data_IF_710635668911
#
_entry.id   IF_710635668911
#
_cell.length_a   1.000
_cell.length_b   1.000
_cell.length_c   1.000
_cell.angle_alpha   90.00
_cell.angle_beta   90.00
_cell.angle_gamma   90.00
#
_symmetry.space_group_name_H-M   'P 1'
#
loop_
_entity.id
_entity.type
_entity.pdbx_description
1 polymer ?
#
# COMPACT_ATOMS: atom_id res chain seq x y z
N UNK A 1 9.43 -25.33 -26.34
CA UNK A 1 8.50 -24.29 -26.09
C UNK A 1 9.17 -24.05 -24.82
N UNK A 2 9.55 -22.31 -24.05
CA UNK A 2 9.77 -23.15 -22.77
C UNK A 2 8.33 -22.78 -22.09
N UNK A 3 8.25 -23.01 -21.15
CA UNK A 3 7.10 -22.94 -20.47
C UNK A 3 6.08 -21.53 -20.18
N UNK A 4 5.41 -21.45 -20.02
CA UNK A 4 4.37 -19.61 -19.68
C UNK A 4 5.07 -19.56 -18.06
N UNK A 5 5.84 -18.45 -18.04
CA UNK A 5 6.15 -17.70 -16.92
C UNK A 5 4.80 -17.94 -16.15
N UNK A 6 4.97 -18.73 -14.70
CA UNK A 6 4.34 -18.34 -14.11
C UNK A 6 4.41 -17.31 -12.92
N UNK A 7 3.27 -16.67 -13.06
CA UNK A 7 3.53 -15.14 -11.89
C UNK A 7 2.76 -15.25 -10.70
N UNK A 8 3.26 -14.99 -9.53
CA UNK A 8 2.82 -15.49 -8.02
C UNK A 8 2.83 -14.00 -7.23
N UNK A 9 2.15 -13.90 -6.80
CA UNK A 9 1.39 -12.69 -6.02
C UNK A 9 1.19 -12.71 -4.87
N UNK A 10 1.84 -12.24 -3.54
CA UNK A 10 1.74 -12.81 -2.18
C UNK A 10 1.16 -11.47 -1.79
N UNK A 11 0.04 -11.00 -1.11
CA UNK A 11 -0.48 -10.14 -0.51
C UNK A 11 -1.31 -10.46 0.54
N UNK A 12 -0.95 -9.55 1.87
CA UNK A 12 -1.34 -9.44 3.42
C UNK A 12 -2.33 -8.20 3.72
N UNK A 13 -2.52 -7.42 2.64
CA UNK A 13 -3.16 -6.29 3.10
C UNK A 13 -4.21 -5.81 1.73
N UNK A 14 -5.42 -5.03 2.03
CA UNK A 14 -5.98 -4.60 0.45
C UNK A 14 -5.13 -3.55 -0.50
N UNK A 15 -4.65 -2.68 0.23
CA UNK A 15 -3.72 -2.09 -0.94
C UNK A 15 -2.77 -2.61 -1.62
N UNK A 16 -1.93 -3.68 -0.97
CA UNK A 16 -1.17 -4.66 -1.42
C UNK A 16 -1.98 -5.36 -2.65
N UNK A 17 -3.07 -5.94 -2.69
CA UNK A 17 -4.03 -6.34 -3.62
C UNK A 17 -4.59 -5.67 -4.49
N UNK A 18 -4.59 -4.10 -3.95
CA UNK A 18 -5.03 -3.49 -4.91
C UNK A 18 -3.84 -2.96 -6.15
N UNK A 19 -2.85 -2.88 -5.20
CA UNK A 19 -1.54 -2.51 -6.60
C UNK A 19 -1.41 -3.62 -7.27
N UNK A 20 -1.09 -5.02 -7.19
CA UNK A 20 -1.20 -5.87 -7.46
C UNK A 20 -2.67 -6.24 -8.73
N UNK A 21 -3.60 -5.60 -8.89
CA UNK A 21 -4.40 -5.74 -9.71
C UNK A 21 -4.26 -4.14 -10.79
N UNK A 22 -3.50 -3.31 -10.21
CA UNK A 22 -2.90 -2.08 -10.99
C UNK A 22 -1.90 -2.62 -11.74
N UNK A 23 -0.76 -3.25 -11.24
CA UNK A 23 0.39 -4.24 -11.77
C UNK A 23 -0.29 -4.96 -12.92
N UNK A 24 -1.02 -5.71 -12.87
CA UNK A 24 -1.88 -6.71 -13.52
C UNK A 24 -2.17 -6.08 -15.15
N UNK A 25 -3.09 -5.10 -14.84
CA UNK A 25 -3.34 -4.09 -15.72
C UNK A 25 -2.65 -3.44 -16.62
N UNK A 26 -1.68 -2.87 -15.79
CA UNK A 26 -0.42 -2.11 -16.26
C UNK A 26 0.65 -3.13 -17.41
N UNK A 27 0.54 -4.50 -17.18
CA UNK A 27 1.43 -5.28 -17.93
C UNK A 27 0.41 -6.24 -19.12
N UNK A 28 -1.20 -6.22 -19.19
CA UNK A 28 -1.70 -6.88 -19.98
C UNK A 28 -2.11 -5.48 -20.99
N UNK A 29 -2.41 -4.70 -20.74
CA UNK A 29 -2.92 -3.41 -21.35
C UNK A 29 -1.55 -2.88 -22.21
N UNK A 30 -0.28 -3.21 -21.70
CA UNK A 30 0.07 -2.50 -22.98
C UNK A 30 0.50 -3.14 -24.25
N UNK A 31 0.26 -2.21 -24.97
CA UNK A 31 0.54 -2.70 -26.75
C UNK A 31 1.87 -2.65 -26.87
N UNK A 32 2.27 -3.99 -27.52
CA UNK A 32 3.60 -4.34 -28.31
C UNK A 32 3.94 -2.54 -28.70
N UNK A 33 4.73 -2.09 -28.06
CA UNK A 33 5.42 -0.70 -28.57
C UNK A 33 6.94 -1.18 -29.26
N UNK A 34 5.98 -0.97 -30.74
CA UNK A 34 6.85 -0.98 -31.90
C UNK A 34 7.61 0.49 -32.28
N UNK A 35 8.48 0.88 -31.32
CA UNK A 35 9.90 1.04 -32.35
C UNK A 35 9.20 1.22 -34.19
N UNK A 36 9.31 2.15 -34.62
CA UNK A 36 9.16 2.42 -36.08
C UNK A 36 10.48 1.40 -36.58
N UNK A 37 10.23 -0.04 -36.78
CA UNK A 37 11.26 -0.89 -37.41
C UNK A 37 12.18 -1.39 -36.66
N UNK A 38 11.49 -2.32 -35.08
CA UNK A 38 12.30 -3.31 -34.79
C UNK A 38 11.20 -4.72 -35.36
N UNK A 39 11.61 -6.07 -35.13
CA UNK A 39 10.65 -6.93 -35.45
C UNK A 39 9.72 -7.33 -34.10
N UNK A 40 8.40 -7.52 -34.43
CA UNK A 40 7.58 -7.93 -32.95
C UNK A 40 8.00 -9.05 -32.15
N UNK A 41 8.29 -8.34 -30.90
CA UNK A 41 8.72 -9.42 -29.93
C UNK A 41 7.41 -10.16 -29.66
N UNK A 42 7.05 -11.44 -30.48
CA UNK A 42 6.36 -12.45 -30.23
C UNK A 42 6.70 -12.60 -28.74
N UNK A 43 5.74 -12.36 -27.76
CA UNK A 43 5.62 -12.66 -26.24
C UNK A 43 4.77 -11.90 -25.44
N UNK A 44 4.26 -10.86 -25.39
CA UNK A 44 3.89 -9.93 -24.26
C UNK A 44 2.14 -10.04 -24.31
N UNK A 45 1.93 -11.23 -24.59
CA UNK A 45 0.74 -11.66 -23.65
C UNK A 45 1.08 -11.92 -22.00
N UNK A 46 1.50 -10.95 -21.48
CA UNK A 46 1.46 -11.83 -19.73
C UNK A 46 0.44 -12.86 -19.02
N UNK A 47 1.02 -13.92 -18.94
CA UNK A 47 -0.44 -14.49 -17.62
C UNK A 47 -0.83 -13.94 -16.99
N UNK A 48 -2.03 -13.74 -16.33
CA UNK A 48 -2.12 -12.99 -14.90
C UNK A 48 -1.30 -14.18 -13.46
N UNK A 49 -1.17 -12.60 -12.49
CA UNK A 49 -0.62 -13.75 -11.58
C UNK A 49 -1.70 -14.71 -10.46
N UNK A 50 -1.44 -15.31 -10.54
CA UNK A 50 -2.06 -16.73 -8.99
C UNK A 50 -1.99 -15.80 -7.96
N UNK A 51 -3.39 -15.09 -7.31
CA UNK A 51 -2.89 -14.29 -5.83
C UNK A 51 -3.12 -15.27 -4.96
N UNK A 52 -2.09 -15.13 -4.00
CA UNK A 52 -1.69 -15.23 -3.23
C UNK A 52 -2.21 -15.08 -1.66
N UNK A 53 -3.62 -15.11 -0.82
CA UNK A 53 -3.81 -14.22 0.04
C UNK A 53 -3.62 -14.65 1.06
N UNK A 54 -3.12 -14.19 2.25
CA UNK A 54 -2.19 -14.08 3.51
C UNK A 54 -2.73 -13.24 4.71
N UNK A 55 -3.85 -13.01 5.06
CA UNK A 55 -4.91 -12.45 5.84
C UNK A 55 -4.43 -12.25 6.89
N UNK A 56 -4.50 -10.75 7.75
CA UNK A 56 -4.33 -10.58 9.17
C UNK A 56 -5.18 -11.56 9.66
N UNK A 57 -5.41 -11.27 11.40
CA UNK A 57 -5.88 -11.59 12.13
C UNK A 57 -7.27 -10.93 12.15
N UNK A 58 -7.18 -9.31 12.16
CA UNK A 58 -8.08 -8.21 12.09
C UNK A 58 -9.49 -8.64 11.48
N UNK A 59 -10.64 -8.67 12.26
CA UNK A 59 -11.72 -9.17 11.18
C UNK A 59 -12.00 -7.73 10.22
N UNK A 60 -11.41 -6.10 10.77
CA UNK A 60 -12.32 -5.37 9.43
C UNK A 60 -10.99 -5.57 8.47
N UNK A 61 -10.05 -5.85 8.39
CA UNK A 61 -9.19 -5.83 7.12
C UNK A 61 -9.17 -7.59 6.14
N UNK A 62 -9.63 -8.30 7.36
CA UNK A 62 -9.76 -9.58 6.57
C UNK A 62 -11.31 -9.18 5.65
N UNK A 63 -12.31 -8.55 5.99
CA UNK A 63 -13.48 -8.12 5.34
C UNK A 63 -13.20 -7.47 4.16
N UNK A 64 -11.94 -6.42 4.24
CA UNK A 64 -11.99 -5.47 3.08
C UNK A 64 -11.29 -6.44 2.23
N UNK A 65 -10.07 -7.61 2.36
CA UNK A 65 -9.25 -8.32 2.21
C UNK A 65 -10.29 -9.37 0.75
N UNK A 66 -11.01 -9.74 1.55
CA UNK A 66 -12.34 -11.19 1.07
C UNK A 66 -13.11 -9.88 -0.13
N UNK A 67 -13.27 -8.85 0.31
CA UNK A 67 -14.17 -8.06 -1.17
C UNK A 67 -12.71 -8.11 -1.95
N UNK A 68 -11.75 -7.25 -1.93
CA UNK A 68 -10.66 -6.95 -3.08
C UNK A 68 -10.40 -8.51 -3.80
N UNK A 69 -10.36 -9.52 -2.40
CA UNK A 69 -10.66 -11.36 -3.51
C UNK A 69 -11.46 -10.80 -4.37
N UNK A 70 -12.56 -10.22 -4.19
CA UNK A 70 -13.99 -11.08 -5.10
C UNK A 70 -13.41 -10.50 -5.97
N UNK A 71 -13.57 -9.01 -6.13
CA UNK A 71 -12.73 -7.89 -7.14
C UNK A 71 -11.55 -8.33 -8.28
N UNK A 72 -10.53 -9.33 -7.83
CA UNK A 72 -9.40 -9.65 -8.44
C UNK A 72 -9.97 -11.10 -9.05
N UNK A 73 -11.13 -11.76 -8.82
CA UNK A 73 -12.14 -13.08 -9.36
C UNK A 73 -12.78 -12.81 -10.30
N UNK A 74 -13.10 -11.25 -10.16
CA UNK A 74 -13.61 -10.62 -11.36
C UNK A 74 -13.08 -10.16 -12.43
N UNK A 75 -11.91 -9.87 -12.21
CA UNK A 75 -11.10 -9.48 -13.15
C UNK A 75 -10.09 -10.59 -14.11
N UNK A 76 -11.09 -11.99 -13.37
CA UNK A 76 -9.97 -13.52 -13.85
C UNK A 76 -8.69 -13.94 -13.31
N UNK A 77 -8.37 -13.50 -11.96
CA UNK A 77 -7.31 -13.13 -11.65
C UNK A 77 -7.75 -14.97 -10.79
N UNK A 78 -6.54 -16.03 -10.44
CA UNK A 78 -7.05 -17.11 -9.73
C UNK A 78 -6.46 -16.52 -8.20
N UNK A 79 -7.31 -16.93 -7.36
CA UNK A 79 -7.49 -16.48 -6.15
C UNK A 79 -7.01 -17.55 -5.12
N UNK A 80 -6.03 -17.89 -4.17
CA UNK A 80 -6.02 -18.47 -3.32
C UNK A 80 -5.85 -17.86 -1.66
N UNK A 81 -6.85 -18.26 -1.03
CA UNK A 81 -6.87 -17.61 0.61
C UNK A 81 -5.80 -18.75 1.18
N UNK A 82 -5.34 -18.42 1.80
CA UNK A 82 -4.33 -19.18 2.70
C UNK A 82 -4.23 -18.91 4.36
N UNK A 83 -4.04 -19.77 5.08
CA UNK A 83 -4.31 -19.14 6.68
C UNK A 83 -3.19 -19.49 7.30
N UNK A 84 -2.15 -18.95 7.02
CA UNK A 84 -0.85 -18.69 7.51
C UNK A 84 -0.32 -18.78 8.68
N UNK A 85 -1.13 -17.49 9.29
CA UNK A 85 -1.56 -17.08 10.69
C UNK A 85 -2.78 -17.70 11.52
N UNK A 86 -2.18 -18.55 12.62
CA UNK A 86 -2.98 -18.76 13.65
C UNK A 86 -2.98 -20.04 14.33
N UNK A 87 -2.59 -21.12 14.00
CA UNK A 87 -2.23 -22.58 14.26
C UNK A 87 -0.98 -22.98 14.52
N UNK A 88 -0.64 -23.99 15.83
CA UNK A 88 0.93 -24.64 16.49
C UNK A 88 0.60 -25.56 14.17
N UNK A 89 1.13 -25.14 13.97
CA UNK A 89 1.66 -26.55 12.70
C UNK A 89 0.77 -25.72 11.20
N UNK A 90 0.49 -24.21 11.31
CA UNK A 90 0.18 -24.00 10.00
C UNK A 90 1.04 -23.69 8.61
N UNK A 91 2.29 -23.11 9.52
CA UNK A 91 3.55 -22.87 8.46
C UNK A 91 3.68 -24.03 7.91
N UNK A 92 4.24 -24.88 8.57
CA UNK A 92 4.70 -26.35 7.47
C UNK A 92 3.42 -26.70 6.31
N UNK A 93 2.50 -26.81 7.02
CA UNK A 93 1.82 -27.33 6.47
C UNK A 93 1.02 -25.85 4.70
N UNK A 94 1.20 -24.72 5.04
CA UNK A 94 0.90 -23.80 4.19
C UNK A 94 1.97 -23.83 3.30
N UNK A 95 3.34 -24.41 3.36
CA UNK A 95 4.64 -24.09 2.99
C UNK A 95 4.18 -25.61 2.06
N UNK A 96 4.00 -26.82 2.23
CA UNK A 96 3.92 -27.50 1.58
C UNK A 96 3.06 -27.67 0.51
N UNK A 97 1.44 -26.94 0.73
CA UNK A 97 0.47 -26.65 0.12
C UNK A 97 1.42 -25.03 -1.13
N UNK A 98 2.10 -23.97 -0.96
CA UNK A 98 2.89 -23.09 -1.76
C UNK A 98 4.10 -24.01 -2.40
N UNK A 99 4.78 -24.89 -2.02
CA UNK A 99 6.00 -25.12 -2.43
C UNK A 99 5.77 -25.76 -4.05
N UNK A 100 4.77 -26.26 -4.71
CA UNK A 100 4.51 -26.40 -5.77
C UNK A 100 4.49 -25.37 -7.09
N UNK A 101 3.52 -24.32 -6.42
CA UNK A 101 3.62 -23.05 -7.04
C UNK A 101 4.91 -22.18 -7.22
N UNK A 102 5.48 -22.15 -6.01
CA UNK A 102 6.39 -21.43 -5.99
C UNK A 102 8.00 -22.21 -6.39
N UNK A 103 7.78 -22.66 -7.50
CA UNK A 103 8.93 -24.09 -7.94
C UNK A 103 8.49 -23.61 -9.33
N UNK A 104 7.64 -23.24 -9.38
CA UNK A 104 7.36 -22.86 -10.80
C UNK A 104 7.16 -21.69 -11.30
N UNK A 105 6.78 -20.57 -10.27
CA UNK A 105 7.06 -18.91 -10.28
C UNK A 105 8.39 -19.12 -10.68
N UNK A 106 8.66 -18.15 -11.83
CA UNK A 106 9.85 -17.67 -12.08
C UNK A 106 9.99 -15.63 -11.90
N UNK A 107 8.74 -15.31 -11.49
CA UNK A 107 7.98 -14.10 -11.28
C UNK A 107 7.25 -13.94 -9.74
N UNK A 108 7.72 -13.45 -8.97
CA UNK A 108 6.97 -13.50 -7.48
C UNK A 108 6.84 -11.95 -7.47
N UNK A 109 5.55 -11.69 -7.01
CA UNK A 109 5.16 -10.30 -6.52
C UNK A 109 4.84 -10.20 -5.17
N UNK A 110 5.21 -8.89 -4.37
CA UNK A 110 5.18 -8.74 -2.62
C UNK A 110 4.80 -7.20 -2.56
N UNK A 111 4.18 -7.34 -1.55
CA UNK A 111 3.72 -6.04 -0.75
C UNK A 111 4.77 -5.38 -0.18
N UNK A 112 4.97 -6.44 1.21
CA UNK A 112 6.06 -6.02 2.05
C UNK A 112 7.37 -6.71 2.01
N UNK A 113 8.34 -6.51 1.77
CA UNK A 113 9.49 -6.44 1.86
C UNK A 113 10.58 -7.40 2.87
N UNK A 114 9.29 -6.36 4.27
CA UNK A 114 9.66 -6.53 5.22
C UNK A 114 8.76 -8.21 6.28
N UNK A 115 7.76 -8.38 5.43
CA UNK A 115 6.96 -9.65 5.50
C UNK A 115 8.30 -10.79 6.45
N UNK A 116 8.33 -11.11 7.50
CA UNK A 116 8.52 -12.56 7.84
C UNK A 116 8.32 -13.83 7.06
N UNK A 117 7.09 -13.60 6.38
CA UNK A 117 6.75 -14.95 6.14
C UNK A 117 7.14 -15.12 4.66
N UNK A 118 6.68 -13.59 3.69
CA UNK A 118 7.37 -13.27 2.38
C UNK A 118 8.49 -13.59 2.44
N UNK A 119 9.87 -13.22 3.74
CA UNK A 119 10.91 -13.39 3.82
C UNK A 119 11.91 -14.98 3.75
N UNK A 120 10.89 -15.63 4.70
CA UNK A 120 11.00 -17.17 4.90
C UNK A 120 10.64 -17.65 3.56
N UNK A 121 9.42 -17.29 2.61
CA UNK A 121 9.16 -17.73 1.06
C UNK A 121 10.36 -17.55 -0.01
N UNK A 122 10.63 -16.33 -0.32
CA UNK A 122 11.87 -16.26 -0.91
C UNK A 122 13.45 -16.69 -0.60
N UNK A 123 13.53 -16.95 0.84
CA UNK A 123 14.37 -17.74 1.53
C UNK A 123 15.04 -19.02 0.33
N UNK A 124 13.69 -19.59 1.13
CA UNK A 124 13.56 -21.32 0.17
C UNK A 124 13.13 -21.37 -1.38
N UNK A 125 12.44 -20.44 -2.10
CA UNK A 125 12.13 -20.20 -3.02
C UNK A 125 12.47 -19.03 -3.74
N UNK A 126 14.03 -19.00 -4.26
CA UNK A 126 14.40 -17.74 -4.74
C UNK A 126 13.87 -17.38 -6.17
N UNK A 127 13.24 -16.24 -6.41
CA UNK A 127 12.75 -16.15 -7.69
C UNK A 127 13.56 -15.40 -8.79
N UNK A 128 13.44 -15.73 -9.87
CA UNK A 128 14.37 -14.88 -10.90
C UNK A 128 13.96 -13.19 -11.04
N UNK A 129 12.79 -12.95 -10.83
CA UNK A 129 11.79 -11.72 -11.37
C UNK A 129 11.08 -11.47 -9.48
N UNK A 130 11.72 -10.28 -9.17
CA UNK A 130 10.89 -9.88 -7.85
C UNK A 130 10.35 -8.31 -8.41
N UNK A 131 9.00 -8.27 -8.10
CA UNK A 131 8.22 -6.79 -7.80
C UNK A 131 8.15 -6.73 -6.99
N UNK A 132 8.02 -5.57 -6.04
CA UNK A 132 7.86 -4.93 -5.06
C UNK A 132 6.23 -3.73 -5.61
N UNK A 133 5.22 -4.46 -5.34
CA UNK A 133 3.81 -3.47 -5.20
C UNK A 133 3.80 -2.57 -4.29
N UNK A 134 3.16 -1.63 -4.59
CA UNK A 134 3.39 -0.05 -3.03
C UNK A 134 2.56 -1.12 -1.83
N UNK A 135 3.29 -0.99 -0.83
CA UNK A 135 2.71 -1.12 0.10
C UNK A 135 2.38 0.27 1.68
N UNK A 136 2.90 1.72 1.03
CA UNK A 136 3.02 2.53 1.62
C UNK A 136 4.75 2.94 2.11
N UNK A 137 4.24 2.99 3.16
CA UNK A 137 5.78 3.61 3.80
C UNK A 137 6.80 2.12 3.53
N UNK A 138 6.00 1.11 3.96
CA UNK A 138 7.12 0.17 3.83
C UNK A 138 8.20 -0.64 2.53
N UNK A 139 7.29 0.52 1.09
CA UNK A 139 7.94 0.52 0.16
C UNK A 139 9.12 1.74 -0.27
N UNK A 140 8.63 3.32 0.58
CA UNK A 140 9.52 4.08 0.25
C UNK A 140 10.66 3.31 1.31
N UNK A 141 10.78 3.23 2.39
CA UNK A 141 11.77 2.43 2.98
C UNK A 141 12.69 1.16 2.82
N UNK A 142 11.97 0.55 1.83
CA UNK A 142 12.41 -0.59 0.97
C UNK A 142 13.68 0.08 -0.27
N UNK A 143 13.19 0.95 -0.96
CA UNK A 143 14.03 1.81 -1.81
C UNK A 143 14.85 2.57 -1.33
N UNK A 144 14.50 3.00 -0.16
CA UNK A 144 15.68 3.76 0.49
C UNK A 144 16.91 2.88 0.73
N UNK A 145 16.74 2.00 1.57
CA UNK A 145 17.91 1.09 2.16
C UNK A 145 18.29 0.87 1.19
N UNK A 146 17.94 0.27 -0.33
CA UNK A 146 18.59 -0.58 -1.93
C UNK A 146 19.68 0.56 -2.11
N UNK A 147 18.82 1.93 -1.80
CA UNK A 147 19.85 2.96 -2.28
C UNK A 147 20.98 3.42 -1.79
N UNK A 148 20.82 3.41 -0.16
CA UNK A 148 22.51 3.06 0.56
C UNK A 148 22.84 2.05 0.92
N UNK A 149 22.37 0.71 0.46
CA UNK A 149 23.15 -0.55 0.72
C UNK A 149 23.32 -1.16 1.96
N UNK A 150 22.33 0.26 2.89
CA UNK A 150 21.55 -0.78 4.25
C UNK A 150 21.28 -1.94 4.27
N UNK A 151 21.29 -2.63 5.44
CA UNK A 151 20.66 -3.75 6.11
C UNK A 151 18.58 -3.57 5.65
N UNK A 152 18.34 -4.18 4.65
CA UNK A 152 16.69 -4.69 5.07
C UNK A 152 16.51 -5.21 6.37
N UNK A 153 16.25 -3.82 7.61
CA UNK A 153 15.31 -4.30 8.88
C UNK A 153 14.39 -3.45 9.22
N UNK A 154 12.90 -2.94 9.06
CA UNK A 154 11.98 -2.60 9.62
C UNK A 154 12.17 -1.87 10.46
N UNK A 155 12.71 -0.74 10.20
CA UNK A 155 12.45 0.66 11.65
C UNK A 155 11.76 0.45 12.47
N UNK A 156 10.43 -0.07 12.72
CA UNK A 156 9.72 0.34 13.77
C UNK A 156 9.60 -0.77 14.61
N UNK A 157 10.71 -1.60 14.54
CA UNK A 157 11.03 -2.73 15.72
C UNK A 157 12.20 -2.28 16.43
N UNK A 158 11.64 -2.08 17.81
CA UNK A 158 12.69 -1.80 18.76
C UNK A 158 13.27 -3.22 18.40
N UNK A 159 15.11 -3.40 18.95
CA UNK A 159 15.74 -4.23 19.09
C UNK A 159 15.21 -5.23 20.38
N UNK A 160 14.15 -5.35 20.51
CA UNK A 160 13.80 -7.04 21.46
C UNK A 160 15.05 -8.28 20.74
N UNK A 161 16.04 -8.18 21.63
CA UNK A 161 17.28 -9.66 21.22
C UNK A 161 16.30 -10.19 21.77
N UNK A 162 15.35 -11.06 21.31
CA UNK A 162 14.89 -12.08 21.68
C UNK A 162 15.78 -13.63 21.13
N UNK A 163 15.78 -14.61 21.95
CA UNK A 163 15.93 -15.96 21.27
C UNK A 163 15.71 -16.55 20.11
N UNK A 164 14.49 -16.20 19.56
CA UNK A 164 14.46 -16.53 18.61
C UNK A 164 14.29 -15.71 16.89
N UNK A 165 14.62 -14.55 17.44
CA UNK A 165 15.81 -13.69 16.11
C UNK A 165 16.69 -14.31 15.99
N UNK A 166 17.70 -14.06 16.87
CA UNK A 166 18.55 -14.71 17.01
C UNK A 166 19.24 -16.22 16.42
N UNK A 167 18.23 -16.75 16.39
CA UNK A 167 17.72 -18.44 15.79
C UNK A 167 17.52 -18.46 14.08
N UNK A 168 16.85 -17.04 13.49
CA UNK A 168 16.29 -16.78 12.43
C UNK A 168 17.57 -15.73 11.99
N UNK A 169 18.35 -15.17 12.57
CA UNK A 169 19.21 -14.57 11.94
C UNK A 169 20.00 -14.77 10.24
N UNK A 170 19.99 -16.34 10.05
CA UNK A 170 20.71 -16.81 8.91
C UNK A 170 20.20 -16.38 7.67
N UNK A 171 18.08 -16.90 8.26
CA UNK A 171 17.44 -17.34 7.58
C UNK A 171 16.95 -15.66 7.05
N UNK A 172 17.21 -14.44 7.79
CA UNK A 172 17.08 -13.19 7.64
C UNK A 172 18.07 -12.44 6.55
N UNK A 173 18.94 -12.96 7.07
CA UNK A 173 20.51 -12.37 6.12
C UNK A 173 20.19 -13.15 4.77
N UNK A 174 19.66 -14.22 4.27
CA UNK A 174 19.45 -14.94 3.24
C UNK A 174 18.12 -14.15 2.23
N UNK A 175 17.13 -13.90 3.26
CA UNK A 175 16.16 -13.67 2.17
C UNK A 175 16.52 -12.06 2.13
N UNK A 176 17.15 -11.25 2.94
CA UNK A 176 17.78 -9.93 2.48
C UNK A 176 18.29 -10.13 0.93
N UNK A 177 19.46 -10.78 1.28
CA UNK A 177 19.98 -10.99 -0.46
C UNK A 177 19.06 -11.04 -1.58
N UNK A 178 18.11 -12.50 -0.86
CA UNK A 178 17.02 -12.28 -2.05
C UNK A 178 16.30 -11.13 -2.38
N UNK A 179 16.15 -9.95 -2.26
CA UNK A 179 15.14 -8.85 -2.09
C UNK A 179 15.90 -7.48 -2.80
N UNK A 180 17.82 -7.85 -2.42
CA UNK A 180 18.66 -6.68 -3.80
C UNK A 180 18.77 -7.13 -5.16
N UNK A 181 18.48 -6.32 -5.88
CA UNK A 181 19.33 -7.09 -7.07
C UNK A 181 20.78 -7.61 -7.03
N UNK A 182 20.73 -8.26 -8.43
CA UNK A 182 21.58 -8.97 -8.05
C UNK A 182 22.38 -10.08 -9.95
N UNK A 183 23.40 -11.09 -9.90
CA UNK A 183 23.74 -11.41 -10.66
C UNK A 183 22.39 -13.03 -11.31
N UNK A 184 21.97 -12.29 -12.17
CA UNK A 184 20.75 -13.48 -12.12
C UNK A 184 19.51 -13.13 -12.40
N UNK A 185 18.97 -12.10 -11.18
CA UNK A 185 17.82 -11.83 -10.05
C UNK A 185 17.51 -10.60 -10.69
N UNK A 186 16.13 -9.67 -11.20
CA UNK A 186 15.96 -8.13 -11.56
C UNK A 186 14.92 -8.01 -10.26
N UNK A 187 15.00 -6.69 -10.01
CA UNK A 187 14.01 -6.07 -8.93
C UNK A 187 13.31 -5.20 -9.63
N UNK A 188 11.86 -5.12 -9.45
CA UNK A 188 11.01 -4.20 -9.73
C UNK A 188 10.36 -3.84 -8.62
N UNK A 189 10.27 -1.72 -8.64
CA UNK A 189 9.56 -1.21 -7.51
C UNK A 189 8.45 -0.83 -8.45
N UNK A 190 6.71 -1.35 -8.43
CA UNK A 190 6.07 -1.08 -8.88
C UNK A 190 5.23 0.15 -7.72
N UNK A 191 5.19 1.41 -8.02
CA UNK A 191 4.71 2.23 -6.89
C UNK A 191 4.18 3.80 -7.12
N UNK A 192 2.97 4.12 -6.45
CA UNK A 192 2.69 5.32 -6.66
C UNK A 192 3.58 6.74 -5.87
N UNK A 193 4.14 5.98 -5.09
CA UNK A 193 5.11 6.98 -4.06
C UNK A 193 5.99 7.47 -5.10
N UNK A 194 6.63 9.17 -4.40
CA UNK A 194 7.77 9.46 -4.86
C UNK A 194 8.97 9.23 -4.57
N UNK A 195 9.93 8.59 -5.58
CA UNK A 195 11.14 8.13 -4.91
C UNK A 195 12.04 9.00 -5.21
N UNK A 196 13.13 9.25 -4.59
CA UNK A 196 14.26 10.44 -4.49
C UNK A 196 15.04 10.10 -6.27
N UNK A 197 15.39 8.41 -6.09
CA UNK A 197 15.95 8.28 -7.02
C UNK A 197 15.67 6.30 -7.30
N UNK A 198 15.71 6.06 -8.37
CA UNK A 198 15.75 4.93 -8.62
C UNK A 198 16.96 3.69 -7.94
N UNK A 199 16.78 2.98 -7.23
CA UNK A 199 17.66 2.47 -6.47
C UNK A 199 18.72 1.30 -7.54
N UNK A 200 20.03 1.12 -7.14
CA UNK A 200 20.40 0.59 -8.09
C UNK A 200 20.59 -0.81 -8.18
N UNK A 201 20.44 -0.92 -9.70
CA UNK A 201 20.00 -2.20 -10.69
C UNK A 201 19.02 -2.63 -10.10
N UNK A 202 17.58 -1.73 -9.56
CA UNK A 202 16.16 -1.76 -9.70
C UNK A 202 15.89 -0.86 -10.96
N UNK A 203 14.35 -1.74 -11.67
CA UNK A 203 13.56 -1.36 -12.30
C UNK A 203 12.09 -0.52 -11.51
N UNK A 204 11.76 0.79 -11.91
CA UNK A 204 11.29 1.77 -11.24
C UNK A 204 9.61 1.52 -12.13
N UNK A 205 8.68 1.48 -11.74
CA UNK A 205 7.34 1.51 -12.67
C UNK A 205 6.52 2.17 -12.28
N UNK A 206 5.95 3.16 -12.59
CA UNK A 206 4.92 3.79 -11.52
C UNK A 206 3.08 3.49 -11.83
N UNK A 207 2.98 3.27 -10.92
CA UNK A 207 1.55 3.18 -10.52
C UNK A 207 1.00 4.41 -11.33
N UNK A 208 0.00 4.14 -11.65
CA UNK A 208 -0.84 5.55 -12.13
C UNK A 208 -2.27 5.19 -11.91
N UNK A 209 -2.78 4.25 -11.66
CA UNK A 209 -3.84 3.98 -10.82
C UNK A 209 -4.45 3.59 -12.29
N UNK A 210 -4.61 2.91 -13.40
CA UNK A 210 -4.79 3.19 -14.55
C UNK A 210 -6.20 1.96 -14.67
N UNK A 211 -6.19 1.07 -13.70
CA UNK A 211 -7.04 -0.02 -13.39
C UNK A 211 -8.26 0.70 -13.16
N UNK A 212 -7.84 1.05 -11.48
CA UNK A 212 -9.01 1.40 -10.95
C UNK A 212 -9.84 2.84 -11.40
N UNK A 213 -9.02 3.87 -12.74
CA UNK A 213 -9.96 4.37 -13.23
C UNK A 213 -10.26 3.99 -14.35
N UNK A 214 -9.99 2.41 -14.86
CA UNK A 214 -10.88 2.19 -16.32
C UNK A 214 -11.99 1.51 -15.54
N UNK A 215 -11.82 0.73 -14.53
CA UNK A 215 -12.89 -0.28 -14.12
C UNK A 215 -14.00 0.51 -13.50
N UNK A 216 -13.85 1.62 -12.65
CA UNK A 216 -15.14 2.44 -12.09
C UNK A 216 -15.50 3.97 -12.71
N UNK A 217 -14.63 4.01 -13.63
CA UNK A 217 -15.12 5.33 -14.26
C UNK A 217 -15.44 6.67 -13.36
N UNK A 218 -15.01 8.02 -13.64
CA UNK A 218 -15.44 9.14 -13.03
C UNK A 218 -16.38 9.49 -11.97
N UNK A 219 -16.09 9.54 -10.36
CA UNK A 219 -17.13 9.66 -9.25
C UNK A 219 -18.06 10.47 -9.71
N UNK A 220 -18.89 10.54 -9.05
CA UNK A 220 -19.82 11.51 -8.87
C UNK A 220 -19.17 13.15 -8.06
N UNK A 221 -18.80 13.70 -8.56
CA UNK A 221 -17.85 15.04 -8.06
C UNK A 221 -19.36 15.78 -7.31
N UNK A 222 -19.38 16.57 -6.43
CA UNK A 222 -19.70 17.60 -5.53
C UNK A 222 -19.19 18.64 -4.71
N UNK A 223 -19.99 19.71 -4.52
CA UNK A 223 -19.40 20.84 -4.21
C UNK A 223 -18.79 20.23 -2.49
N UNK A 224 -18.15 21.09 -2.04
CA UNK A 224 -17.30 21.02 -0.14
C UNK A 224 -16.92 20.00 -0.40
N UNK A 225 -16.34 19.78 0.44
CA UNK A 225 -15.29 18.83 0.95
C UNK A 225 -15.65 17.55 1.85
N UNK A 226 -14.46 16.08 1.78
CA UNK A 226 -14.25 15.49 2.29
C UNK A 226 -13.26 15.40 3.30
N UNK A 227 -13.14 14.94 4.34
CA UNK A 227 -12.23 14.76 5.42
C UNK A 227 -11.61 13.26 5.44
N UNK A 228 -10.23 12.80 5.64
CA UNK A 228 -9.43 11.37 5.60
C UNK A 228 -8.77 11.66 6.71
N UNK A 229 -9.35 10.28 7.81
CA UNK A 229 -9.36 10.00 8.88
C UNK A 229 -7.97 9.74 9.86
N UNK A 230 -7.02 9.43 10.35
CA UNK A 230 -5.84 9.43 10.06
C UNK A 230 -6.10 7.89 11.86
N UNK A 231 -5.50 6.98 12.13
CA UNK A 231 -4.35 6.36 13.29
C UNK A 231 -3.86 7.10 13.73
N UNK A 232 -2.99 8.14 14.08
CA UNK A 232 -2.41 9.34 14.83
C UNK A 232 -2.84 8.93 16.21
N UNK A 233 -4.06 9.09 16.71
CA UNK A 233 -4.36 8.99 17.87
C UNK A 233 -4.29 7.47 18.57
N UNK A 234 -4.86 6.46 17.68
CA UNK A 234 -4.76 5.34 18.37
C UNK A 234 -2.94 4.35 17.99
N UNK A 235 -2.24 5.53 17.56
CA UNK A 235 -1.12 5.01 17.70
C UNK A 235 -0.31 5.96 18.63
N UNK A 236 -0.75 6.38 19.19
CA UNK A 236 -0.72 7.21 20.80
C UNK A 236 0.59 8.78 20.23
N UNK A 237 0.61 8.97 18.87
CA UNK A 237 1.18 10.05 18.41
C UNK A 237 0.65 11.53 18.99
N UNK A 238 -0.63 11.55 18.98
CA UNK A 238 -1.70 12.76 18.64
C UNK A 238 -2.55 12.52 20.11
N UNK A 239 -2.89 13.52 20.40
CA UNK A 239 -3.59 13.45 21.79
C UNK A 239 -5.59 13.60 20.85
N UNK A 240 -6.52 13.31 21.84
CA UNK A 240 -7.57 12.58 21.25
C UNK A 240 -8.23 13.64 21.28
N UNK A 241 -8.26 14.75 21.78
CA UNK A 241 -9.29 16.03 22.02
C UNK A 241 -8.68 16.78 21.38
N UNK A 242 -7.35 16.78 20.93
CA UNK A 242 -6.87 18.03 20.00
C UNK A 242 -6.90 17.78 19.03
N UNK A 243 -6.65 16.39 18.73
CA UNK A 243 -7.40 15.68 17.18
C UNK A 243 -9.06 15.67 17.02
N UNK A 244 -9.97 15.71 17.58
CA UNK A 244 -11.39 15.69 17.51
C UNK A 244 -11.41 16.97 17.45
N UNK A 245 -11.31 18.47 18.01
CA UNK A 245 -11.14 19.58 17.97
C UNK A 245 -10.67 20.28 16.54
N UNK A 246 -9.39 19.75 16.31
CA UNK A 246 -9.02 19.88 14.91
C UNK A 246 -10.00 19.75 13.70
N UNK A 247 -10.54 18.46 13.58
CA UNK A 247 -11.67 17.75 12.43
C UNK A 247 -12.63 18.99 12.68
N UNK A 248 -13.01 19.08 14.03
CA UNK A 248 -14.55 19.78 13.80
C UNK A 248 -13.64 21.21 13.24
N UNK A 249 -13.22 22.26 13.57
CA UNK A 249 -12.35 23.51 13.22
C UNK A 249 -12.14 23.11 11.37
N UNK A 250 -11.19 22.23 10.97
CA UNK A 250 -11.40 21.50 9.50
C UNK A 250 -12.74 21.87 8.88
N UNK A 251 -13.74 20.89 9.42
CA UNK A 251 -15.41 21.10 8.68
C UNK A 251 -15.84 22.11 8.84
N UNK A 252 -15.55 23.11 9.55
CA UNK A 252 -16.51 24.37 9.70
C UNK A 252 -15.62 25.14 8.56
N UNK A 253 -14.42 25.08 8.90
CA UNK A 253 -13.51 25.86 7.61
C UNK A 253 -13.39 25.87 6.63
N UNK A 254 -13.96 24.75 5.94
CA UNK A 254 -13.44 24.05 4.17
C UNK A 254 -15.35 22.93 4.45
N UNK A 255 -16.47 23.14 4.79
CA UNK A 255 -17.97 23.02 4.66
C UNK A 255 -17.47 21.34 4.31
N UNK A 256 -16.87 20.57 5.23
CA UNK A 256 -16.69 19.35 5.58
C UNK A 256 -18.04 18.81 5.42
N UNK A 257 -18.42 18.02 4.89
CA UNK A 257 -19.73 16.80 5.24
C UNK A 257 -19.61 15.28 5.28
N UNK A 258 -18.82 14.77 5.34
CA UNK A 258 -18.47 13.53 5.21
C UNK A 258 -16.68 13.41 5.63
N UNK A 259 -16.97 12.48 7.00
CA UNK A 259 -15.50 11.95 6.88
C UNK A 259 -15.19 10.31 7.34
N UNK A 260 -13.80 10.24 6.15
CA UNK A 260 -13.72 9.23 5.72
C UNK A 260 -12.75 8.17 7.27
N UNK A 261 -13.21 7.53 7.99
CA UNK A 261 -12.91 6.94 9.30
C UNK A 261 -11.56 5.72 8.67
N UNK A 262 -10.61 6.16 9.27
CA UNK A 262 -8.84 5.30 9.06
C UNK A 262 -9.51 3.85 9.88
N UNK A 263 -9.31 2.82 9.17
CA UNK A 263 -9.41 1.48 9.50
C UNK A 263 -9.19 1.10 11.42
N UNK A 264 -8.39 1.67 11.74
CA UNK A 264 -8.04 1.67 13.19
C UNK A 264 -8.52 2.48 13.88
N UNK A 265 -9.19 3.27 13.67
CA UNK A 265 -9.81 4.46 14.52
C UNK A 265 -11.07 3.69 15.23
N UNK A 266 -11.10 4.08 16.98
CA UNK A 266 -12.23 3.63 17.95
C UNK A 266 -13.33 4.14 17.10
N UNK A 267 -14.33 3.38 17.77
CA UNK A 267 -15.84 3.48 17.96
C UNK A 267 -15.85 4.57 18.71
N UNK A 268 -15.73 4.89 20.04
CA UNK A 268 -15.52 6.06 20.40
C UNK A 268 -15.30 7.36 20.33
N UNK A 269 -14.47 7.26 19.31
CA UNK A 269 -13.40 8.52 19.27
C UNK A 269 -14.30 9.14 17.65
N UNK A 270 -14.46 8.01 17.10
CA UNK A 270 -15.38 8.16 15.86
C UNK A 270 -17.41 8.67 16.03
N UNK A 271 -17.86 7.81 17.12
CA UNK A 271 -19.04 8.63 17.47
C UNK A 271 -18.51 9.95 18.46
N UNK A 272 -17.91 10.33 18.90
CA UNK A 272 -17.26 12.00 19.32
C UNK A 272 -17.23 12.67 17.91
N UNK A 273 -16.37 12.49 17.11
CA UNK A 273 -16.73 13.22 15.53
C UNK A 273 -18.12 13.34 15.01
N UNK A 274 -18.65 11.90 15.29
CA UNK A 274 -19.90 12.59 14.51
C UNK A 274 -21.06 13.47 15.55
N UNK A 275 -20.72 13.48 16.49
CA UNK A 275 -21.65 13.78 17.80
C UNK A 275 -21.35 15.52 17.80
N UNK A 276 -20.26 16.14 17.93
CA UNK A 276 -19.34 17.21 17.67
C UNK A 276 -19.37 17.84 16.77
N UNK A 277 -19.32 17.38 15.67
CA UNK A 277 -19.27 17.99 14.13
C UNK A 277 -20.76 18.04 13.15
N UNK A 278 -21.49 16.82 13.71
CA UNK A 278 -22.50 16.64 12.73
C UNK A 278 -21.85 15.90 11.15
N UNK A 279 -20.51 15.29 11.16
CA UNK A 279 -20.48 14.80 9.91
C UNK A 279 -20.53 13.36 9.39
N UNK A 280 -20.78 13.14 8.86
CA UNK A 280 -21.43 11.68 8.24
C UNK A 280 -20.35 10.80 8.13
N UNK A 281 -19.96 10.22 9.14
CA UNK A 281 -18.86 9.14 9.41
C UNK A 281 -18.76 7.99 8.64
N UNK A 282 -18.19 7.59 7.59
CA UNK A 282 -18.19 6.61 6.58
C UNK A 282 -16.82 5.79 7.07
N UNK A 283 -17.25 4.11 7.11
CA UNK A 283 -16.32 3.06 7.54
C UNK A 283 -15.92 2.74 5.99
N UNK A 284 -14.51 2.76 4.91
CA UNK A 284 -14.79 2.38 3.94
C UNK A 284 -14.27 0.58 3.94
N UNK A 285 -15.41 -0.02 3.19
CA UNK A 285 -15.39 -1.00 3.03
C UNK A 285 -14.37 -1.78 1.87
N UNK A 286 -13.64 -0.80 1.56
CA UNK A 286 -12.38 -1.09 0.52
C UNK A 286 -11.05 -0.06 0.58
N UNK A 287 -9.91 -0.18 -0.03
CA UNK A 287 -9.39 1.28 0.01
C UNK A 287 -9.58 2.49 -0.72
N UNK A 288 -9.44 3.40 0.10
CA UNK A 288 -10.18 4.83 -0.35
C UNK A 288 -9.88 4.91 -1.88
N UNK A 289 -8.90 4.84 -2.60
CA UNK A 289 -8.82 4.93 -4.02
C UNK A 289 -9.89 4.34 -4.82
N UNK A 290 -10.75 3.16 -4.44
CA UNK A 290 -11.98 2.56 -5.01
C UNK A 290 -12.88 3.25 -4.62
N UNK A 291 -13.11 3.42 -2.96
CA UNK A 291 -13.93 4.46 -2.42
C UNK A 291 -14.60 5.43 -2.82
N UNK A 292 -13.61 6.48 -3.38
CA UNK A 292 -13.62 7.97 -3.79
C UNK A 292 -13.78 7.66 -5.61
N UNK A 293 -13.82 6.84 -6.52
CA UNK A 293 -14.66 6.59 -7.69
C UNK A 293 -15.75 5.69 -7.91
N UNK A 294 -16.21 5.27 -6.47
CA UNK A 294 -17.70 4.61 -6.91
C UNK A 294 -18.30 5.09 -6.29
N UNK A 295 -17.77 6.14 -4.80
CA UNK A 295 -18.84 7.18 -4.37
C UNK A 295 -18.92 8.24 -4.84
N UNK A 296 -20.01 9.76 -4.19
CA UNK A 296 -19.51 10.88 -4.18
C UNK A 296 -18.46 10.90 -3.64
N UNK A 297 -18.06 12.12 -4.46
CA UNK A 297 -16.69 12.67 -3.41
C UNK A 297 -16.50 13.90 -3.91
N UNK A 298 -16.20 14.82 -3.01
CA UNK A 298 -16.40 16.13 -2.90
C UNK A 298 -15.47 16.59 -3.99
N UNK A 299 -15.34 17.87 -4.16
CA UNK A 299 -14.65 18.50 -4.84
C UNK A 299 -12.84 18.79 -4.19
N UNK A 300 -13.38 18.80 -3.27
CA UNK A 300 -12.03 18.95 -2.09
C UNK A 300 -11.92 17.73 -1.41
N UNK A 301 -10.42 16.73 -1.41
CA UNK A 301 -10.45 16.05 -0.34
C UNK A 301 -9.37 16.42 0.60
N UNK A 302 -9.67 16.71 2.19
CA UNK A 302 -8.43 17.01 3.51
C UNK A 302 -8.12 15.41 3.83
N UNK A 303 -6.62 15.66 3.81
CA UNK A 303 -6.12 14.44 4.36
C UNK A 303 -5.14 15.01 5.07
N UNK A 304 -5.02 14.38 6.84
CA UNK A 304 -4.19 14.83 7.65
C UNK A 304 -2.83 13.69 6.24
N UNK A 305 -1.66 13.70 6.72
CA UNK A 305 -0.42 13.37 6.11
C UNK A 305 -0.60 11.39 6.30
N UNK A 306 -0.88 10.89 5.46
CA UNK A 306 -0.58 9.82 4.90
C UNK A 306 -0.87 9.43 3.74
N UNK A 307 -0.25 7.80 3.30
CA UNK A 307 -0.36 7.67 2.08
C UNK A 307 -0.90 8.11 0.66
N UNK A 308 -2.10 8.12 1.32
CA UNK A 308 -3.57 8.17 0.64
C UNK A 308 -3.52 9.47 -0.37
N UNK A 309 -2.20 10.57 0.12
CA UNK A 309 -1.55 11.93 -0.71
C UNK A 309 -1.14 11.93 -1.79
N UNK A 310 -0.42 11.04 -1.43
CA UNK A 310 -0.07 10.84 -2.82
C UNK A 310 -0.67 9.76 -4.18
N UNK A 311 -1.56 8.13 -3.35
CA UNK A 311 -1.75 7.82 -4.10
C UNK A 311 -3.31 8.50 -4.81
N UNK A 312 -4.34 8.94 -4.35
CA UNK A 312 -5.15 10.05 -4.30
C UNK A 312 -5.43 10.17 -5.70
N UNK A 313 -4.00 11.07 -5.60
CA UNK A 313 -4.04 12.34 -6.84
C UNK A 313 -4.07 11.41 -8.33
N UNK A 314 -3.45 10.47 -8.17
CA UNK A 314 -3.53 9.39 -9.50
C UNK A 314 -4.66 8.65 -9.71
N UNK A 315 -5.13 8.06 -8.83
CA UNK A 315 -6.57 7.56 -8.51
C UNK A 315 -7.75 8.94 -9.23
N UNK A 316 -7.52 9.38 -8.80
CA UNK A 316 -9.01 10.68 -9.02
C UNK A 316 -8.39 11.56 -10.50
N UNK A 317 -7.39 11.18 -11.15
CA UNK A 317 -6.87 11.91 -12.29
C UNK A 317 -7.86 12.11 -13.36
N UNK A 318 -7.75 13.64 -13.62
CA UNK A 318 -9.04 13.94 -14.60
C UNK A 318 -10.27 14.02 -13.94
N UNK A 319 -10.50 14.19 -12.85
CA UNK A 319 -11.80 14.38 -12.39
C UNK A 319 -12.22 15.64 -11.81
N UNK A 320 -11.55 16.31 -12.04
CA UNK A 320 -11.10 17.97 -11.40
C UNK A 320 -11.49 17.96 -9.73
N UNK A 321 -11.10 16.74 -9.03
CA UNK A 321 -10.89 16.71 -7.74
C UNK A 321 -9.73 17.51 -7.14
N UNK A 322 -9.20 17.78 -5.88
CA UNK A 322 -8.40 18.19 -5.48
C UNK A 322 -8.10 17.89 -4.14
N UNK A 323 -6.70 17.78 -3.98
CA UNK A 323 -6.00 17.14 -2.26
C UNK A 323 -5.81 17.90 -1.46
N UNK A 324 -5.82 18.64 -0.57
CA UNK A 324 -5.28 19.58 0.60
C UNK A 324 -4.85 18.53 1.55
N UNK A 325 -3.59 18.86 1.82
CA UNK A 325 -3.26 18.29 3.16
C UNK A 325 -2.96 18.91 4.40
N UNK A 326 -3.91 18.36 5.15
CA UNK A 326 -3.89 19.10 6.78
C UNK A 326 -2.67 19.05 7.11
N UNK A 327 -1.77 19.65 7.70
CA UNK A 327 -0.41 19.78 8.58
C UNK A 327 -1.01 19.44 9.97
N UNK A 328 -0.07 18.68 10.64
CA UNK A 328 -0.21 18.30 12.21
C UNK A 328 0.52 19.32 12.91
N UNK A 329 0.03 20.41 13.63
CA UNK A 329 0.98 20.95 14.42
C UNK A 329 1.64 20.55 15.57
N UNK A 330 2.45 20.81 15.41
CA UNK A 330 3.55 20.52 16.46
C UNK A 330 2.77 20.24 18.31
N UNK A 331 1.80 21.18 18.98
CA UNK A 331 1.17 20.71 20.03
C UNK A 331 0.20 19.71 19.73
N UNK A 332 0.14 19.39 18.79
CA UNK A 332 -0.80 18.01 19.13
C UNK A 332 -0.18 16.41 19.07
N UNK A 333 0.97 17.09 19.08
CA UNK A 333 1.87 15.42 19.76
C UNK A 333 2.45 15.62 20.96
N UNK A 334 1.98 14.24 21.28
CA UNK A 334 1.96 13.83 22.69
C UNK A 334 3.68 13.72 23.14
N UNK A 335 3.91 13.75 24.13
CA UNK A 335 5.32 13.93 24.98
C UNK A 335 6.16 12.58 25.00
N UNK A 336 5.03 11.76 24.57
CA UNK A 336 5.68 10.28 24.40
C UNK A 336 5.61 9.89 22.85
N UNK A 337 4.82 10.53 21.90
CA UNK A 337 5.20 10.54 20.61
C UNK A 337 6.77 10.33 20.34
N UNK A 338 6.67 9.00 19.20
CA UNK A 338 8.04 8.96 18.55
C UNK A 338 8.42 9.83 18.64
N UNK A 339 10.31 10.22 18.06
CA UNK A 339 11.03 11.01 18.07
C UNK A 339 10.73 11.60 16.08
N UNK A 340 10.76 10.70 16.02
CA UNK A 340 10.68 10.35 14.60
C UNK A 340 9.55 11.08 13.73
N UNK A 341 8.33 10.81 14.11
CA UNK A 341 6.91 10.93 13.92
C UNK A 341 6.93 12.28 13.42
N UNK A 342 7.19 13.57 14.17
CA UNK A 342 7.24 15.03 13.82
C UNK A 342 7.74 14.54 11.99
N UNK A 343 9.12 14.25 11.79
CA UNK A 343 9.56 14.48 10.68
C UNK A 343 9.06 13.39 9.70
N UNK A 344 8.53 12.68 9.92
CA UNK A 344 7.56 11.54 9.13
C UNK A 344 7.05 12.57 8.79
N UNK A 345 6.12 12.70 9.39
CA UNK A 345 4.50 13.54 8.93
C UNK A 345 4.95 15.06 8.03
N UNK A 346 5.65 15.21 8.40
CA UNK A 346 6.63 16.71 7.46
C UNK A 346 6.74 16.03 5.98
N UNK A 347 7.90 15.27 6.09
CA UNK A 347 8.25 14.28 5.10
C UNK A 347 7.31 13.80 4.16
N UNK A 348 6.56 13.44 4.39
CA UNK A 348 5.31 12.92 4.17
C UNK A 348 3.98 13.87 2.99
N UNK A 349 3.79 15.41 4.10
CA UNK A 349 3.41 16.25 2.96
C UNK A 349 4.23 17.31 2.40
N UNK A 350 5.74 17.53 2.73
CA UNK A 350 6.58 18.47 1.50
C UNK A 350 6.35 17.52 0.28
N UNK A 351 6.59 15.83 0.81
CA UNK A 351 6.62 15.50 -0.61
C UNK A 351 5.61 15.38 -2.17
N UNK A 352 4.71 14.87 -0.64
CA UNK A 352 3.40 14.66 -1.83
C UNK A 352 3.25 16.61 -2.01
N UNK A 353 3.46 17.37 -1.79
CA UNK A 353 3.39 19.31 -2.10
C UNK A 353 4.43 18.97 -3.49
N UNK A 354 5.31 18.72 -3.59
CA UNK A 354 6.51 18.35 -4.43
C UNK A 354 6.58 17.71 -5.24
N UNK A 355 5.81 16.32 -5.36
CA UNK A 355 4.97 15.38 -6.20
C UNK A 355 3.85 16.04 -7.05
N UNK A 356 2.75 16.54 -6.38
CA UNK A 356 1.78 16.59 -6.83
C UNK A 356 1.44 18.24 -6.96
N UNK A 357 1.80 18.83 -6.45
CA UNK A 357 1.85 20.38 -6.36
C UNK A 357 0.63 20.63 -4.65
N UNK A 358 0.12 19.57 -4.18
CA UNK A 358 -0.68 20.28 -3.36
C UNK A 358 -0.79 20.95 -2.29
N UNK A 359 -1.98 21.63 -2.10
CA UNK A 359 -2.34 22.89 -0.63
C UNK A 359 -1.34 22.29 0.53
N UNK A 360 -1.20 23.08 1.42
CA UNK A 360 -0.94 23.12 3.01
C UNK A 360 -2.49 23.57 3.72
N UNK A 361 -2.90 23.01 4.16
CA UNK A 361 -4.12 24.11 5.47
C UNK A 361 -3.59 23.43 7.10
N UNK A 362 -4.16 24.47 7.93
CA UNK A 362 -3.67 24.31 8.80
C UNK A 362 -5.02 23.87 9.69
N UNK A 363 -5.21 23.50 10.77
CA UNK A 363 -7.32 23.54 11.26
C UNK A 363 -6.96 24.71 12.03
#
# INVERSE_FOLDING_TARGET
>A
MTPPTEHLAFVESPVQLLNVLEWTYARLAEPPTGAPGGAPRAGAHGTPPTLVVLPPTDPMSRGQLRRMAGLARDEGLTVHWQEARGREGSLPHTLRALAPLLRRADHVLIGDPFSRYVQLLLSLFPPRRLTVVDDGTATMEYAERLSTGERLVRWHRRESRSPRELALAPLTALARRRLAPGRGRTVEIFTALPLAAAPPGTEVARNAFAWTRARFGPPRVTPGADLVGTSLVETGVVDADRYVGAVAALAAAHGVTRYYAHRRESTPKLHRIATETGLEVVRPELPLELVTRRGPTSRTVLSFPSTVVHTLPAALAGTGVSITVCDVAPEWLKASAPPRARGFLRTVAESARAAHGLSLTGA
#
